data_IF_210974193960
#
_entry.id   IF_210974193960
#
_cell.length_a   1.000
_cell.length_b   1.000
_cell.length_c   1.000
_cell.angle_alpha   90.00
_cell.angle_beta   90.00
_cell.angle_gamma   90.00
#
_symmetry.space_group_name_H-M   'P 1'
#
loop_
_entity.id
_entity.type
_entity.pdbx_description
1 polymer ?
#
# COMPACT_ATOMS: atom_id res chain seq x y z
N UNK A 1 8.77 -12.50 -7.40
CA UNK A 1 9.03 -13.10 -5.64
C UNK A 1 7.30 -13.85 -5.93
N UNK A 2 7.56 -15.31 -5.40
CA UNK A 2 6.15 -15.82 -5.76
C UNK A 2 5.70 -15.94 -4.07
N UNK A 3 4.38 -15.44 -4.20
CA UNK A 3 3.28 -16.10 -3.00
C UNK A 3 3.12 -17.51 -3.31
N UNK A 4 4.02 -17.98 -2.94
CA UNK A 4 3.16 -19.35 -3.00
C UNK A 4 2.97 -20.21 -1.65
N UNK A 5 1.34 -19.32 -1.72
CA UNK A 5 1.08 -20.70 -0.82
C UNK A 5 0.96 -22.27 -1.11
N UNK A 6 1.31 -23.49 -0.73
CA UNK A 6 1.63 -24.75 -0.99
C UNK A 6 0.00 -25.07 -0.90
N UNK A 7 -0.30 -25.88 -1.60
CA UNK A 7 -1.97 -26.23 -1.75
C UNK A 7 -2.30 -26.60 -0.16
N UNK A 8 -2.31 -26.97 0.83
CA UNK A 8 -2.37 -27.71 1.87
C UNK A 8 -2.45 -26.87 3.30
N UNK A 9 -2.67 -25.95 3.35
CA UNK A 9 -3.15 -25.24 4.76
C UNK A 9 -4.35 -24.66 4.81
N UNK A 10 -5.74 -25.46 4.92
CA UNK A 10 -6.98 -25.25 5.38
C UNK A 10 -6.97 -24.09 5.91
N UNK A 11 -6.14 -23.25 7.11
CA UNK A 11 -6.39 -21.98 7.70
C UNK A 11 -5.06 -21.40 7.73
N UNK A 12 -4.10 -20.63 6.74
CA UNK A 12 -2.63 -20.28 7.07
C UNK A 12 -2.95 -19.13 8.53
N UNK A 13 -1.62 -18.62 8.41
CA UNK A 13 -1.64 -17.78 9.70
C UNK A 13 -1.74 -16.31 9.71
N UNK A 14 -1.27 -16.28 8.00
CA UNK A 14 -1.20 -14.65 7.31
C UNK A 14 -1.40 -14.86 5.65
N UNK A 15 -1.97 -14.23 5.11
CA UNK A 15 -1.76 -14.40 3.59
C UNK A 15 -1.05 -13.22 2.97
N UNK A 16 -0.90 -13.18 1.74
CA UNK A 16 0.11 -12.12 1.07
C UNK A 16 -0.58 -11.23 0.13
N UNK A 17 -1.22 -10.33 0.03
CA UNK A 17 -1.73 -9.96 -1.12
C UNK A 17 -1.07 -8.41 -1.60
N UNK A 18 -1.06 -8.78 -3.32
CA UNK A 18 -0.53 -8.03 -4.33
C UNK A 18 -1.16 -7.61 -4.93
N UNK A 19 -0.92 -5.99 -4.78
CA UNK A 19 -1.65 -5.21 -5.76
C UNK A 19 -1.26 -3.94 -7.13
N UNK A 20 -0.59 -4.48 -7.89
CA UNK A 20 -0.55 -3.54 -9.46
C UNK A 20 -1.57 -3.06 -9.73
N UNK A 21 -1.85 -2.01 -9.84
CA UNK A 21 -2.73 -1.46 -10.60
C UNK A 21 -3.41 0.14 -10.34
N UNK A 22 -4.44 1.24 -10.85
CA UNK A 22 -4.55 2.54 -11.59
C UNK A 22 -5.02 3.10 -10.19
N UNK A 23 -4.66 4.37 -9.95
CA UNK A 23 -5.55 5.01 -8.89
C UNK A 23 -6.85 5.22 -8.35
N UNK A 24 -7.73 4.86 -9.31
CA UNK A 24 -9.18 4.46 -8.92
C UNK A 24 -9.66 3.04 -8.14
N UNK A 25 -8.44 1.91 -8.41
CA UNK A 25 -8.47 0.85 -7.51
C UNK A 25 -8.48 0.60 -6.08
N UNK A 26 -7.26 1.64 -5.49
CA UNK A 26 -6.68 1.99 -4.44
C UNK A 26 -7.86 2.70 -3.97
N UNK A 27 -8.70 3.49 -4.06
CA UNK A 27 -9.79 4.59 -3.98
C UNK A 27 -10.83 3.73 -3.47
N UNK A 28 -10.80 2.80 -4.64
CA UNK A 28 -12.37 2.08 -4.24
C UNK A 28 -12.35 0.72 -3.45
N UNK A 29 -10.72 0.37 -2.95
CA UNK A 29 -10.43 -0.74 -2.25
C UNK A 29 -9.94 -0.58 -0.48
N UNK A 30 -10.12 0.84 -0.34
CA UNK A 30 -10.04 1.43 0.99
C UNK A 30 -10.26 0.46 1.79
N UNK A 31 -11.67 0.09 1.79
CA UNK A 31 -12.33 -0.66 2.82
C UNK A 31 -12.35 -1.78 2.41
N UNK A 32 -11.71 -2.99 1.73
CA UNK A 32 -10.95 -4.30 1.09
C UNK A 32 -11.33 -4.71 2.72
N UNK A 33 -10.64 -4.40 3.84
CA UNK A 33 -10.42 -5.30 4.86
C UNK A 33 -11.87 -4.97 6.15
N UNK A 34 -12.12 -4.00 5.86
CA UNK A 34 -14.06 -3.72 6.47
C UNK A 34 -14.55 -5.26 6.96
N UNK A 35 -14.86 -5.82 5.63
CA UNK A 35 -16.08 -6.87 6.23
C UNK A 35 -15.17 -8.37 6.25
N UNK A 36 -13.78 -8.64 6.55
CA UNK A 36 -13.29 -9.65 6.37
C UNK A 36 -13.72 -10.25 7.72
N UNK A 37 -14.50 -11.33 8.07
CA UNK A 37 -14.62 -12.31 9.38
C UNK A 37 -13.59 -11.69 10.10
N UNK A 38 -13.74 -11.36 11.69
CA UNK A 38 -12.88 -11.86 12.93
C UNK A 38 -13.65 -13.41 13.52
N UNK A 39 -12.46 -14.72 13.23
CA UNK A 39 -11.37 -14.35 13.25
C UNK A 39 -10.79 -14.84 12.11
N UNK A 40 -9.97 -14.24 11.69
CA UNK A 40 -9.14 -14.90 10.16
C UNK A 40 -7.81 -14.81 10.32
N UNK A 41 -7.38 -15.09 8.81
CA UNK A 41 -5.67 -15.63 8.99
C UNK A 41 -5.41 -13.96 8.59
N UNK A 42 -3.70 -13.44 9.59
CA UNK A 42 -3.84 -12.32 9.21
C UNK A 42 -3.09 -11.27 7.58
N UNK A 43 -3.07 -10.74 7.12
CA UNK A 43 -2.53 -10.09 6.31
C UNK A 43 -1.63 -9.34 5.61
N UNK A 44 -0.38 -9.54 5.21
CA UNK A 44 0.96 -8.97 4.71
C UNK A 44 -0.05 -8.62 2.96
N UNK A 45 -0.07 -7.10 3.32
CA UNK A 45 -0.15 -6.59 2.00
C UNK A 45 1.36 -6.27 1.35
N UNK A 46 1.88 -7.24 1.03
CA UNK A 46 3.37 -7.38 0.73
C UNK A 46 3.83 -6.82 -0.67
N UNK A 47 3.17 -6.40 -1.45
CA UNK A 47 3.65 -5.53 -2.73
C UNK A 47 2.01 -4.72 -3.15
N UNK A 48 2.41 -3.37 -3.27
CA UNK A 48 1.56 -2.66 -3.62
C UNK A 48 2.65 -1.74 -4.60
N UNK A 49 1.37 -1.18 -6.23
CA UNK A 49 2.13 0.87 -6.06
C UNK A 49 0.92 0.71 -7.38
N UNK A 50 0.74 2.09 -7.49
CA UNK A 50 0.37 2.40 -9.00
C UNK A 50 0.72 2.40 -10.17
N UNK A 51 0.74 1.58 -10.71
CA UNK A 51 1.89 1.06 -12.47
C UNK A 51 1.17 1.87 -12.95
N UNK A 52 0.09 2.55 -13.43
CA UNK A 52 -0.63 3.31 -14.39
C UNK A 52 -1.69 4.90 -14.29
N UNK A 53 -1.46 5.27 -14.16
CA UNK A 53 -2.38 6.75 -13.91
C UNK A 53 -3.75 6.91 -14.65
N UNK A 54 -3.84 6.32 -15.97
CA UNK A 54 -4.94 6.26 -16.53
C UNK A 54 -5.96 4.92 -15.86
N UNK A 55 -7.27 5.60 -15.39
CA UNK A 55 -8.07 5.03 -14.61
C UNK A 55 -8.91 4.30 -15.66
N UNK A 56 -8.87 4.63 -16.97
CA UNK A 56 -9.30 3.63 -18.19
C UNK A 56 -8.96 2.58 -18.14
N UNK A 57 -7.29 2.20 -17.56
CA UNK A 57 -6.82 1.20 -17.66
C UNK A 57 -6.86 -0.28 -16.38
N UNK A 58 -8.50 0.10 -15.85
CA UNK A 58 -7.96 -0.98 -14.23
C UNK A 58 -8.41 -2.27 -14.74
N UNK A 59 -9.10 -2.55 -16.10
CA UNK A 59 -8.90 -3.98 -16.49
C UNK A 59 -7.97 -4.40 -16.84
N UNK A 60 -7.05 -3.73 -17.44
CA UNK A 60 -5.26 -3.84 -17.68
C UNK A 60 -4.36 -3.01 -17.55
N UNK A 61 -4.01 -2.96 -16.50
CA UNK A 61 -2.86 -1.48 -15.76
C UNK A 61 -1.66 -1.86 -16.41
N UNK A 62 -1.31 -2.98 -16.86
CA UNK A 62 0.25 -3.37 -17.33
C UNK A 62 0.07 -3.08 -19.24
N UNK A 63 -0.76 -2.38 -19.43
CA UNK A 63 -0.82 -2.17 -21.02
C UNK A 63 -0.27 -0.68 -20.95
N UNK A 64 -0.47 0.22 -22.38
CA UNK A 64 0.24 1.30 -22.30
C UNK A 64 0.00 2.28 -21.49
N UNK A 65 0.79 3.38 -21.02
CA UNK A 65 0.42 4.62 -20.71
C UNK A 65 0.86 4.34 -18.70
N UNK A 66 2.11 3.02 -18.53
CA UNK A 66 2.77 2.17 -17.50
C UNK A 66 3.43 4.02 -17.27
N UNK A 67 3.87 4.42 -15.82
CA UNK A 67 4.29 5.33 -15.39
C UNK A 67 5.75 4.60 -15.21
N UNK A 68 6.90 5.85 -15.44
CA UNK A 68 8.05 5.59 -15.66
C UNK A 68 8.52 5.99 -14.18
N UNK A 69 7.78 6.81 -13.87
CA UNK A 69 8.18 7.29 -11.70
C UNK A 69 6.95 7.66 -11.46
N UNK A 70 6.43 7.14 -9.88
CA UNK A 70 5.28 7.71 -9.11
C UNK A 70 4.68 9.12 -9.53
N UNK A 71 3.63 9.54 -8.84
CA UNK A 71 3.20 10.82 -9.50
C UNK A 71 2.34 11.24 -8.62
N UNK A 72 1.61 12.74 -8.07
CA UNK A 72 0.66 12.74 -7.19
C UNK A 72 0.12 12.29 -6.99
N UNK A 73 -0.94 11.51 -8.17
CA UNK A 73 -1.95 11.13 -8.01
C UNK A 73 -1.65 9.30 -7.59
N UNK A 74 -0.69 8.94 -8.03
CA UNK A 74 -0.24 7.63 -7.06
C UNK A 74 -0.34 7.53 -5.83
N UNK A 75 0.79 8.95 -5.86
CA UNK A 75 1.12 8.29 -3.93
C UNK A 75 -0.26 9.16 -3.08
N UNK A 76 -0.99 9.52 -3.39
CA UNK A 76 -2.27 9.55 -2.91
C UNK A 76 -3.09 9.07 -2.74
N UNK A 77 -3.44 8.05 -3.96
CA UNK A 77 -4.48 7.08 -4.08
C UNK A 77 -3.54 5.78 -3.41
N UNK A 78 -2.55 5.45 -3.05
CA UNK A 78 -1.90 4.84 -2.51
C UNK A 78 -2.37 5.20 -0.99
N UNK A 79 -1.83 6.16 -0.25
CA UNK A 79 -2.32 6.46 0.85
C UNK A 79 -3.45 6.43 1.28
N UNK A 80 -4.45 6.50 0.44
CA UNK A 80 -5.81 6.22 0.74
C UNK A 80 -6.08 4.79 0.83
N UNK A 81 -5.86 4.07 0.14
CA UNK A 81 -5.51 2.17 0.44
C UNK A 81 -4.91 1.95 1.59
N UNK A 82 -3.62 2.49 2.02
CA UNK A 82 -2.92 2.55 3.10
C UNK A 82 -3.58 3.52 4.29
N UNK A 83 -4.64 4.36 4.65
CA UNK A 83 -5.82 4.43 5.49
C UNK A 83 -6.10 3.23 5.99
N UNK A 84 -6.98 2.48 4.91
CA UNK A 84 -7.46 1.22 4.97
C UNK A 84 -7.09 -0.06 6.14
N UNK A 85 -5.68 0.10 5.76
CA UNK A 85 -4.29 -0.40 6.53
C UNK A 85 -4.60 -0.46 7.94
N UNK A 86 -4.21 0.87 8.22
CA UNK A 86 -4.16 1.77 9.91
C UNK A 86 -5.53 1.01 9.95
N UNK A 87 -6.53 1.20 9.65
CA UNK A 87 -8.52 1.00 10.10
C UNK A 87 -8.19 -0.55 10.58
N UNK A 88 -7.54 -1.45 9.76
CA UNK A 88 -8.02 -2.62 10.10
C UNK A 88 -6.25 -3.53 10.51
N UNK A 89 -5.69 -2.86 11.01
CA UNK A 89 -4.78 -3.32 11.69
C UNK A 89 -4.89 -4.69 12.99
N UNK A 90 -5.83 -4.54 13.48
CA UNK A 90 -6.40 -6.03 13.40
C UNK A 90 -5.74 -7.22 13.54
N UNK A 91 -6.34 -7.08 11.50
CA UNK A 91 -5.55 -8.30 10.66
C UNK A 91 -4.58 -8.01 9.71
N UNK A 92 -4.14 -6.31 9.40
CA UNK A 92 -3.40 -6.29 8.48
C UNK A 92 -1.90 -6.13 9.24
N UNK A 93 -1.24 -7.04 8.86
CA UNK A 93 0.77 -6.71 9.73
C UNK A 93 1.53 -5.78 9.41
N UNK A 94 1.28 -5.89 8.02
CA UNK A 94 2.11 -4.55 7.19
C UNK A 94 1.57 -4.53 5.71
N UNK A 95 2.37 -3.16 5.35
CA UNK A 95 2.31 -2.97 3.76
C UNK A 95 3.15 -2.57 3.36
N UNK A 96 3.89 -3.41 2.19
CA UNK A 96 5.14 -2.61 1.31
C UNK A 96 4.78 -2.28 -0.09
N UNK A 97 5.49 -1.30 -0.37
CA UNK A 97 5.54 -0.70 -1.85
C UNK A 97 6.64 -1.58 -2.47
N UNK A 98 5.95 -1.80 -3.77
CA UNK A 98 7.28 -2.88 -4.32
C UNK A 98 6.66 -1.91 -6.33
N UNK A 99 8.21 -2.00 -6.71
CA UNK A 99 9.41 -2.11 -6.08
C UNK A 99 10.23 -1.26 -5.41
N UNK A 100 10.94 -1.31 -4.81
CA UNK A 100 11.76 -0.31 -4.16
C UNK A 100 12.99 0.56 -4.70
N UNK A 101 13.78 -0.35 -5.88
CA UNK A 101 14.76 0.58 -5.98
C UNK A 101 14.74 0.63 -7.55
N UNK A 102 15.38 1.60 -8.23
CA UNK A 102 15.40 1.69 -10.16
C UNK A 102 16.94 2.03 -9.75
N UNK A 103 17.59 1.43 -10.74
CA UNK A 103 18.73 2.08 -11.30
C UNK A 103 17.87 2.59 -12.40
N UNK A 104 18.24 4.25 -12.69
CA UNK A 104 17.74 4.68 -14.12
C UNK A 104 18.87 4.21 -15.36
N UNK A 105 19.91 3.67 -15.63
CA UNK A 105 20.57 2.97 -16.30
C UNK A 105 20.53 1.45 -16.72
N UNK A 106 19.24 0.82 -16.16
CA UNK A 106 19.39 -0.87 -15.98
C UNK A 106 18.27 -0.41 -15.41
N UNK A 107 16.59 -0.46 -16.26
CA UNK A 107 15.10 -0.82 -15.25
C UNK A 107 14.82 -1.67 -16.38
N UNK A 108 13.94 -2.96 -15.09
CA UNK A 108 13.25 -3.97 -15.60
C UNK A 108 11.64 -3.73 -15.10
N UNK A 109 11.34 -2.72 -14.66
CA UNK A 109 10.26 -2.13 -14.12
C UNK A 109 9.85 -1.14 -14.22
N UNK A 110 8.86 -0.07 -13.35
CA UNK A 110 8.47 0.83 -13.39
C UNK A 110 7.35 0.89 -12.85
N UNK A 111 6.64 1.63 -11.74
CA UNK A 111 7.30 2.87 -11.09
C UNK A 111 8.15 2.05 -9.94
N UNK A 112 8.75 2.38 -9.11
CA UNK A 112 9.29 2.19 -8.41
C UNK A 112 10.10 3.51 -7.22
N UNK A 113 10.50 3.19 -6.19
CA UNK A 113 9.66 3.99 -4.55
C UNK A 113 11.25 4.96 -4.54
N UNK A 114 12.28 4.71 -5.28
CA UNK A 114 13.54 5.14 -5.08
C UNK A 114 14.11 5.25 -6.03
N UNK A 115 14.52 6.08 -6.86
CA UNK A 115 15.39 5.98 -8.26
C UNK A 115 16.53 6.46 -7.69
N UNK A 116 17.56 5.75 -8.34
CA UNK A 116 18.92 6.09 -8.41
C UNK A 116 20.25 6.07 -9.60
N UNK A 117 21.24 6.64 -9.42
CA UNK A 117 22.19 6.65 -10.10
C UNK A 117 23.87 6.01 -9.26
N UNK A 118 24.68 6.19 -9.85
CA UNK A 118 26.18 6.27 -9.47
C UNK A 118 26.47 7.34 -8.44
N UNK A 119 25.45 8.26 -8.83
CA UNK A 119 26.15 9.60 -8.32
C UNK A 119 24.66 10.50 -7.22
N UNK A 120 23.25 10.22 -7.48
CA UNK A 120 22.32 10.68 -7.21
C UNK A 120 21.31 10.06 -6.80
N UNK A 121 20.37 10.35 -5.81
CA UNK A 121 18.92 9.53 -5.34
C UNK A 121 18.03 10.59 -5.64
N UNK A 122 16.69 10.08 -5.93
CA UNK A 122 15.42 10.84 -6.35
C UNK A 122 14.72 9.98 -4.93
N UNK A 123 14.20 10.78 -4.46
CA UNK A 123 12.37 10.50 -3.58
C UNK A 123 11.31 10.23 -4.59
N UNK A 124 10.88 9.99 -4.66
CA UNK A 124 9.48 9.88 -5.27
C UNK A 124 8.52 10.22 -4.57
N UNK A 125 7.26 10.42 -5.02
CA UNK A 125 5.98 11.04 -4.58
C UNK A 125 5.92 10.14 -3.44
N UNK A 126 5.63 8.59 -4.51
CA UNK A 126 5.32 7.70 -3.11
C UNK A 126 6.31 7.54 -2.10
N UNK A 127 7.84 7.27 -2.59
CA UNK A 127 8.54 7.73 -1.33
C UNK A 127 7.96 8.40 -0.23
N UNK A 128 7.44 10.38 -0.63
CA UNK A 128 7.49 10.61 0.54
C UNK A 128 6.24 10.81 1.38
N UNK A 129 4.81 9.85 0.84
CA UNK A 129 4.01 9.11 1.08
C UNK A 129 3.78 8.20 2.29
N UNK A 130 4.99 7.11 1.17
CA UNK A 130 5.31 6.07 2.63
C UNK A 130 6.44 6.15 3.65
N UNK A 131 7.02 7.59 3.55
CA UNK A 131 7.81 7.63 4.90
C UNK A 131 6.30 8.55 5.75
N UNK A 132 5.70 9.68 5.26
CA UNK A 132 4.90 10.07 5.95
C UNK A 132 3.87 9.19 7.02
N UNK A 133 3.24 8.60 6.48
CA UNK A 133 2.75 7.00 7.46
C UNK A 133 3.88 5.87 8.30
N UNK A 134 4.50 5.74 7.90
CA UNK A 134 5.99 5.42 8.36
C UNK A 134 6.54 6.42 9.94
N UNK A 135 6.67 7.62 9.49
CA UNK A 135 7.15 8.47 10.61
C UNK A 135 6.37 8.52 11.48
N UNK A 136 4.70 9.08 11.28
CA UNK A 136 3.54 9.14 11.72
C UNK A 136 3.09 8.23 12.31
N UNK A 137 3.51 6.74 12.92
CA UNK A 137 2.68 6.03 12.49
C UNK A 137 2.12 5.77 14.72
N UNK A 138 0.73 5.73 14.70
CA UNK A 138 0.32 5.72 16.28
C UNK A 138 0.09 4.18 16.52
N UNK A 139 -0.25 4.31 17.65
CA UNK A 139 -0.56 2.83 18.26
C UNK A 139 -2.08 2.40 18.54
N UNK A 140 -2.68 3.02 18.83
CA UNK A 140 -3.88 3.09 18.87
C UNK A 140 -4.99 3.87 17.97
N UNK A 141 -6.24 2.96 17.31
CA UNK A 141 -6.99 3.19 16.40
C UNK A 141 -7.93 3.87 17.53
N UNK A 142 -8.24 5.23 16.98
CA UNK A 142 -9.51 6.18 17.32
C UNK A 142 -10.87 5.93 16.66
N UNK A 143 -11.92 5.79 16.63
CA UNK A 143 -12.91 6.14 16.08
C UNK A 143 -13.37 7.63 15.93
N UNK A 144 -13.48 7.53 14.62
CA UNK A 144 -13.75 9.10 14.16
C UNK A 144 -14.73 8.80 13.15
N UNK A 145 -15.93 10.01 12.56
CA UNK A 145 -16.47 10.01 11.62
C UNK A 145 -16.20 11.26 10.97
N UNK A 146 -15.58 11.52 9.73
CA UNK A 146 -15.51 12.60 8.75
C UNK A 146 -16.85 12.98 8.12
N UNK A 147 -17.23 14.55 8.99
CA UNK A 147 -18.32 15.09 8.70
C UNK A 147 -18.57 15.76 7.33
N UNK A 148 -19.55 15.69 6.46
CA UNK A 148 -19.94 15.78 5.00
C UNK A 148 -18.00 15.39 4.24
N UNK A 149 -18.20 13.98 4.43
CA UNK A 149 -17.88 13.19 3.36
C UNK A 149 -18.78 11.81 3.21
N UNK A 150 -18.07 11.54 1.86
CA UNK A 150 -19.13 9.73 1.88
C UNK A 150 -18.07 8.88 2.34
N UNK A 151 -17.17 9.02 3.57
CA UNK A 151 -16.28 8.26 3.66
C UNK A 151 -16.00 8.37 5.32
N UNK A 152 -16.25 7.42 5.66
CA UNK A 152 -15.74 7.17 7.67
C UNK A 152 -14.36 6.93 7.66
N UNK A 153 -14.18 7.91 8.34
CA UNK A 153 -12.19 8.04 8.79
C UNK A 153 -12.39 7.52 10.34
N UNK A 154 -11.22 6.75 10.23
CA UNK A 154 -10.51 6.52 11.88
C UNK A 154 -9.05 6.81 12.11
N UNK A 155 -8.82 7.29 12.78
CA UNK A 155 -7.66 7.77 12.74
C UNK A 155 -6.50 7.46 14.02
N UNK A 156 -5.65 7.35 13.66
CA UNK A 156 -4.42 6.30 14.69
C UNK A 156 -3.74 7.44 15.52
N UNK A 157 -3.69 7.53 16.91
CA UNK A 157 -2.30 8.37 17.99
C UNK A 157 -1.72 7.38 18.88
N UNK A 158 -0.76 8.09 18.77
CA UNK A 158 0.64 7.79 19.64
C UNK A 158 0.05 7.28 20.91
N UNK A 159 -0.72 6.21 21.39
CA UNK A 159 -0.66 6.10 23.06
C UNK A 159 0.39 4.60 23.56
N UNK A 160 0.36 4.15 24.83
CA UNK A 160 0.69 2.77 24.70
C UNK A 160 -0.29 1.36 24.41
N UNK A 161 0.57 0.74 23.33
CA UNK A 161 0.26 -0.48 22.88
C UNK A 161 0.71 -0.90 21.73
N UNK A 162 0.76 -2.94 21.17
CA UNK A 162 1.64 -3.06 20.42
C UNK A 162 1.33 -2.49 18.23
N UNK A 163 2.17 -2.24 18.04
CA UNK A 163 1.75 -1.40 16.69
C UNK A 163 1.93 -2.61 15.46
N UNK A 164 1.20 -1.55 14.38
CA UNK A 164 1.77 -2.37 12.74
C UNK A 164 2.86 -2.08 13.11
N UNK A 165 3.16 -3.24 12.23
CA UNK A 165 4.66 -2.94 12.06
C UNK A 165 5.07 -2.22 10.60
N UNK A 166 5.45 -1.30 9.61
CA UNK A 166 6.25 -0.85 8.57
C UNK A 166 7.35 -1.35 8.25
N UNK A 167 7.58 -1.99 7.62
CA UNK A 167 8.93 -2.22 7.05
C UNK A 167 8.85 -1.22 5.39
N UNK A 168 9.77 -0.28 6.31
CA UNK A 168 10.69 0.72 5.97
C UNK A 168 12.22 -0.36 5.78
N UNK A 169 12.49 -0.70 4.28
CA UNK A 169 13.56 -1.42 4.23
C UNK A 169 14.74 -0.33 3.99
#
# INVERSE_FOLDING_TARGET
>A
FIATTTKSINSPPAVDDHDYQVPLFFIQNFRRYENIPRPSPKVLVGEFSVINDDDSKINNPFGAGRLDYPSIKSAVAESIYRIGFERNSDIIIGGCYAPVLQNIFNTQWTPNLIVFNTSSVVKSTSYLAQKMFGQNLGNIILNSTATNSSFTHQSVEKGQGDVLQLFLF
#
